data_IF_475971174076
#
_entry.id   IF_475971174076
#
_cell.length_a   1.000
_cell.length_b   1.000
_cell.length_c   1.000
_cell.angle_alpha   90.00
_cell.angle_beta   90.00
_cell.angle_gamma   90.00
#
_symmetry.space_group_name_H-M   'P 1'
#
loop_
_entity.id
_entity.type
_entity.pdbx_description
1 polymer ?
#
# COMPACT_ATOMS: atom_id res chain seq x y z
N UNK A 1 31.38 -24.13 15.43
CA UNK A 1 30.59 -23.33 15.72
C UNK A 1 29.06 -23.10 15.27
N UNK A 2 28.44 -23.18 16.43
CA UNK A 2 26.84 -23.00 17.10
C UNK A 2 26.53 -21.74 16.43
N UNK A 3 25.44 -21.27 15.38
CA UNK A 3 24.74 -20.08 15.35
C UNK A 3 24.39 -19.74 16.91
N UNK A 4 24.09 -18.54 16.90
CA UNK A 4 23.37 -18.25 18.24
C UNK A 4 21.99 -17.98 17.73
N UNK A 5 21.28 -18.85 18.59
CA UNK A 5 19.72 -18.89 18.63
C UNK A 5 19.32 -17.30 18.54
N UNK A 6 17.45 -17.19 18.48
CA UNK A 6 17.32 -16.27 18.36
C UNK A 6 17.42 -15.43 19.52
N UNK A 7 17.17 -16.49 21.03
CA UNK A 7 17.54 -15.43 22.11
C UNK A 7 18.66 -14.59 22.55
N UNK A 8 20.09 -15.23 22.06
CA UNK A 8 21.09 -14.09 22.10
C UNK A 8 20.85 -12.75 21.11
N UNK A 9 20.41 -12.93 20.71
CA UNK A 9 20.19 -11.78 19.12
C UNK A 9 19.53 -10.82 19.88
N UNK A 10 18.39 -10.96 20.24
CA UNK A 10 17.76 -10.36 21.31
C UNK A 10 18.58 -9.60 22.46
N UNK A 11 19.19 -10.46 23.47
CA UNK A 11 19.78 -10.17 24.05
C UNK A 11 21.03 -9.12 23.74
N UNK A 12 21.67 -9.30 22.72
CA UNK A 12 22.67 -8.17 21.97
C UNK A 12 21.84 -7.01 21.87
N UNK A 13 20.65 -7.26 21.29
CA UNK A 13 19.88 -5.76 20.52
C UNK A 13 19.56 -4.96 21.51
N UNK A 14 19.08 -5.66 22.51
CA UNK A 14 18.94 -4.71 23.99
C UNK A 14 20.21 -4.13 24.60
N UNK A 15 21.06 -5.24 24.58
CA UNK A 15 22.48 -4.30 25.01
C UNK A 15 22.87 -2.84 24.50
N UNK A 16 22.91 -2.94 23.06
CA UNK A 16 22.74 -1.95 22.11
C UNK A 16 22.03 -0.72 22.00
N UNK A 17 20.76 -0.49 22.06
CA UNK A 17 19.81 -0.20 21.92
C UNK A 17 18.82 0.32 22.38
N UNK A 18 19.08 -0.53 23.56
CA UNK A 18 18.52 -0.22 25.18
C UNK A 18 16.74 -0.47 24.72
N UNK A 19 16.27 -0.41 23.83
CA UNK A 19 14.46 -1.23 23.73
C UNK A 19 14.61 -2.46 22.89
N UNK A 20 13.84 -2.94 23.20
CA UNK A 20 13.21 -4.24 22.89
C UNK A 20 11.73 -3.82 21.73
N UNK A 21 12.10 -3.00 20.99
CA UNK A 21 10.76 -2.64 19.65
C UNK A 21 11.16 -3.79 18.83
N UNK A 22 10.53 -3.89 18.54
CA UNK A 22 10.32 -4.75 16.63
C UNK A 22 11.02 -4.06 15.97
N UNK A 23 12.07 -4.30 14.83
CA UNK A 23 12.56 -3.37 13.85
C UNK A 23 11.38 -2.96 12.70
N UNK A 24 11.15 -1.47 12.77
CA UNK A 24 10.11 -1.10 11.69
C UNK A 24 10.22 -1.85 10.55
N UNK A 25 9.17 -2.30 10.46
CA UNK A 25 8.42 -3.27 8.83
C UNK A 25 9.46 -2.61 7.52
N UNK A 26 9.94 -3.19 7.00
CA UNK A 26 10.82 -2.93 5.89
C UNK A 26 9.48 -2.35 4.71
N UNK A 27 9.28 -1.41 4.53
CA UNK A 27 8.07 -1.14 3.01
C UNK A 27 8.15 -2.03 1.99
N UNK A 28 7.18 -2.94 1.56
CA UNK A 28 7.09 -3.21 0.29
C UNK A 28 7.23 -2.56 -0.66
N UNK A 29 8.15 -2.73 -1.74
CA UNK A 29 8.81 -1.86 -2.96
C UNK A 29 7.12 -1.52 -3.35
N UNK A 30 6.82 0.22 -3.71
CA UNK A 30 6.24 0.73 -3.76
C UNK A 30 5.64 1.16 -4.98
N UNK A 31 3.98 1.18 -5.14
CA UNK A 31 2.85 0.39 -6.18
C UNK A 31 3.20 1.47 -7.39
N UNK A 32 2.81 0.56 -8.25
CA UNK A 32 3.00 1.13 -9.94
C UNK A 32 1.67 2.66 -9.76
N UNK A 33 1.16 2.80 -9.43
CA UNK A 33 0.07 4.20 -9.34
C UNK A 33 0.36 5.04 -8.74
N UNK A 34 1.27 5.95 -8.74
CA UNK A 34 1.75 7.33 -8.35
C UNK A 34 0.92 8.41 -8.48
N UNK A 35 0.35 8.47 -9.75
CA UNK A 35 -0.73 9.70 -9.91
C UNK A 35 -1.89 9.47 -9.53
N UNK A 36 -2.50 9.53 -8.78
CA UNK A 36 -3.86 9.37 -8.51
C UNK A 36 -5.41 10.00 -8.65
N UNK A 37 -5.00 11.42 -9.87
CA UNK A 37 -5.09 12.14 -9.84
C UNK A 37 -5.49 11.57 -11.60
N UNK A 38 -4.70 11.43 -12.27
CA UNK A 38 -4.97 11.03 -13.83
C UNK A 38 -5.25 9.70 -13.56
N UNK A 39 -5.44 9.33 -12.59
CA UNK A 39 -6.42 7.46 -12.52
C UNK A 39 -7.73 7.88 -12.17
N UNK A 40 -7.96 9.01 -11.23
CA UNK A 40 -9.42 9.03 -11.40
C UNK A 40 -9.91 9.39 -12.68
N UNK A 41 -9.39 10.42 -13.33
CA UNK A 41 -9.67 10.83 -14.61
C UNK A 41 -9.92 9.78 -15.53
N UNK A 42 -9.16 8.63 -15.39
CA UNK A 42 -9.41 7.48 -16.28
C UNK A 42 -10.71 6.30 -15.67
N UNK A 43 -10.70 6.18 -14.71
CA UNK A 43 -11.98 5.43 -14.21
C UNK A 43 -12.91 5.99 -14.21
N UNK A 44 -13.19 7.09 -14.60
CA UNK A 44 -14.08 7.96 -15.27
C UNK A 44 -14.62 7.86 -16.27
N UNK A 45 -14.03 7.82 -17.31
CA UNK A 45 -13.19 7.81 -18.79
C UNK A 45 -14.08 6.00 -19.34
N UNK A 46 -13.06 5.31 -18.31
CA UNK A 46 -13.43 3.59 -18.35
C UNK A 46 -14.10 2.79 -17.89
N UNK A 47 -15.17 3.85 -16.72
CA UNK A 47 -16.06 3.09 -15.90
C UNK A 47 -17.09 1.98 -16.49
N UNK A 48 -17.41 1.71 -17.79
CA UNK A 48 -18.09 0.60 -18.23
C UNK A 48 -16.96 -0.38 -19.00
N UNK A 49 -15.50 -0.16 -18.56
CA UNK A 49 -14.51 -1.73 -18.72
C UNK A 49 -14.49 -2.24 -17.58
N UNK A 50 -13.77 -3.67 -18.27
CA UNK A 50 -13.73 -4.77 -17.28
C UNK A 50 -12.06 -3.80 -16.48
N UNK A 51 -11.52 -4.64 -15.38
CA UNK A 51 -10.79 -4.48 -14.60
C UNK A 51 -9.39 -4.99 -15.28
N UNK A 52 -10.03 -5.88 -16.29
CA UNK A 52 -8.45 -6.86 -16.80
C UNK A 52 -8.30 -5.66 -18.20
N UNK A 53 -9.07 -5.65 -18.81
CA UNK A 53 -9.26 -4.22 -19.80
C UNK A 53 -8.64 -2.84 -19.38
N UNK A 54 -9.29 -2.05 -18.70
CA UNK A 54 -8.20 -0.86 -17.81
C UNK A 54 -6.65 -1.38 -18.09
N UNK A 55 -6.44 -2.48 -17.31
CA UNK A 55 -5.18 -2.80 -17.13
C UNK A 55 -4.13 -2.64 -18.20
N UNK A 56 -4.96 -3.09 -19.48
CA UNK A 56 -4.03 -2.72 -20.64
C UNK A 56 -4.32 -1.34 -21.56
N UNK A 57 -5.13 -0.63 -21.08
CA UNK A 57 -4.97 0.57 -21.35
C UNK A 57 -4.31 1.91 -20.62
N UNK A 58 -3.97 1.03 -19.05
CA UNK A 58 -3.13 2.33 -18.87
C UNK A 58 -1.84 2.44 -18.91
N UNK A 59 -1.33 3.82 -19.43
CA UNK A 59 0.07 4.04 -19.64
C UNK A 59 1.38 2.87 -19.05
N UNK A 60 1.36 2.68 -17.91
CA UNK A 60 2.24 2.16 -17.26
C UNK A 60 1.81 0.43 -16.78
N UNK A 61 3.02 -0.56 -17.79
CA UNK A 61 2.59 -2.08 -16.93
C UNK A 61 1.82 -2.33 -15.77
N UNK A 62 0.63 -2.17 -15.82
CA UNK A 62 0.13 -2.91 -14.50
C UNK A 62 -0.53 -3.74 -14.44
N UNK A 63 -1.27 -4.74 -13.67
CA UNK A 63 -1.32 -6.42 -13.66
C UNK A 63 -3.14 -5.77 -13.40
N UNK A 64 -4.18 -6.26 -13.49
CA UNK A 64 -5.16 -6.73 -13.02
C UNK A 64 -5.41 -5.92 -11.26
N UNK A 65 -4.68 -7.01 -10.34
CA UNK A 65 -4.74 -6.53 -9.70
C UNK A 65 -4.47 -5.38 -9.20
N UNK A 66 -3.57 -4.71 -9.74
CA UNK A 66 -3.11 -3.28 -9.56
C UNK A 66 -4.38 -2.32 -9.42
N UNK A 67 -5.42 -2.47 -10.62
CA UNK A 67 -6.30 -2.13 -10.96
C UNK A 67 -7.28 -1.83 -9.69
N UNK A 68 -7.71 -2.86 -9.66
CA UNK A 68 -8.51 -3.41 -8.63
C UNK A 68 -8.43 -2.80 -7.01
N UNK A 69 -6.77 -2.81 -6.49
CA UNK A 69 -6.90 -2.31 -5.00
C UNK A 69 -6.50 -0.69 -5.39
N UNK A 70 -6.21 0.06 -6.66
CA UNK A 70 -6.31 1.38 -6.82
C UNK A 70 -7.65 1.92 -7.14
N UNK A 71 -8.64 1.40 -7.42
CA UNK A 71 -10.10 1.40 -7.40
C UNK A 71 -10.75 1.21 -5.76
N UNK A 72 -10.01 0.36 -4.86
CA UNK A 72 -10.51 0.08 -3.62
C UNK A 72 -9.91 0.99 -2.64
N UNK A 73 -8.88 1.53 -3.02
CA UNK A 73 -8.17 2.70 -2.50
C UNK A 73 -8.75 4.09 -2.12
N UNK A 74 -9.06 4.21 -4.14
CA UNK A 74 -9.95 5.62 -4.17
C UNK A 74 -11.27 5.61 -3.03
N UNK A 75 -12.18 4.29 -3.11
CA UNK A 75 -13.08 3.86 -2.97
C UNK A 75 -13.24 4.58 -1.30
N UNK A 76 -11.87 4.08 -0.98
CA UNK A 76 -11.51 4.09 0.91
C UNK A 76 -11.59 5.62 1.31
N UNK A 77 -11.18 6.32 0.33
CA UNK A 77 -10.22 7.78 0.32
C UNK A 77 -11.30 8.74 0.42
N UNK A 78 -12.85 8.48 -0.49
CA UNK A 78 -13.94 9.10 -0.92
C UNK A 78 -14.23 8.64 0.51
N UNK A 79 -14.41 7.51 0.68
CA UNK A 79 -15.32 7.60 2.26
C UNK A 79 -15.26 8.09 3.19
N UNK A 80 -13.72 8.03 3.62
CA UNK A 80 -13.11 8.77 4.56
C UNK A 80 -13.37 10.33 4.18
N UNK A 81 -13.07 10.74 3.64
CA UNK A 81 -13.72 12.65 2.80
C UNK A 81 -15.38 12.68 3.42
N UNK A 82 -16.22 11.07 3.14
CA UNK A 82 -17.74 11.35 3.21
C UNK A 82 -17.53 11.51 5.19
N UNK A 83 -16.48 11.15 5.91
CA UNK A 83 -16.12 11.26 7.27
C UNK A 83 -15.69 12.28 8.09
N UNK A 84 -15.96 13.88 7.57
CA UNK A 84 -16.46 14.60 8.15
C UNK A 84 -16.45 14.42 10.01
N UNK A 85 -16.36 14.83 10.43
CA UNK A 85 -15.99 14.90 11.72
C UNK A 85 -17.65 15.27 11.99
N UNK A 86 -18.50 14.67 12.82
CA UNK A 86 -20.06 14.91 12.86
C UNK A 86 -19.37 15.99 13.88
N UNK A 87 -19.72 17.38 13.35
CA UNK A 87 -19.79 18.60 14.01
C UNK A 87 -21.05 18.28 15.44
N UNK A 88 -20.27 18.32 16.34
CA UNK A 88 -21.15 18.37 17.93
C UNK A 88 -22.50 19.73 18.03
#
# INVERSE_FOLDING_TARGET
>A
MSEPGVIDLWLKRKAATGCLEPTARVEAPQVKIQNWEAFRAFDEQYRSKTQAEMAKLWTSDVSRRTISRALKTMALREKKDLRLPLTR
#
